data_IF_919955733305
#
_entry.id   IF_919955733305
#
_cell.length_a   1.000
_cell.length_b   1.000
_cell.length_c   1.000
_cell.angle_alpha   90.00
_cell.angle_beta   90.00
_cell.angle_gamma   90.00
#
_symmetry.space_group_name_H-M   'P 1'
#
loop_
_entity.id
_entity.type
_entity.pdbx_description
1 polymer ?
#
# COMPACT_ATOMS: atom_id res chain seq x y z
N UNK A 1 -1.29 -16.74 -10.74
CA UNK A 1 -1.40 -18.11 -9.88
C UNK A 1 -2.86 -18.75 -9.34
N UNK A 2 -4.00 -19.53 -9.75
CA UNK A 2 -5.21 -19.73 -10.05
C UNK A 2 -4.88 -20.33 -8.37
N UNK A 3 -4.08 -20.50 -7.74
CA UNK A 3 -3.83 -21.07 -6.43
C UNK A 3 -4.14 -20.21 -5.08
N UNK A 4 -3.98 -18.75 -5.99
CA UNK A 4 -4.18 -17.13 -4.81
C UNK A 4 -5.58 -17.41 -4.14
N UNK A 5 -5.82 -17.79 -2.83
CA UNK A 5 -7.23 -17.55 -2.13
C UNK A 5 -7.75 -16.03 -1.94
N UNK A 6 -7.19 -15.15 -3.06
CA UNK A 6 -7.99 -13.66 -2.95
C UNK A 6 -8.56 -14.18 -4.87
N UNK A 7 -8.44 -14.58 -5.29
CA UNK A 7 -8.70 -15.43 -6.80
C UNK A 7 -10.01 -15.62 -6.77
N UNK A 8 -10.88 -15.99 -5.80
CA UNK A 8 -12.39 -16.13 -5.62
C UNK A 8 -13.31 -14.59 -4.84
N UNK A 9 -12.28 -13.63 -5.15
CA UNK A 9 -13.41 -12.60 -4.28
C UNK A 9 -13.04 -11.60 -5.75
N UNK A 10 -12.37 -11.66 -6.64
CA UNK A 10 -12.45 -10.22 -7.45
C UNK A 10 -12.74 -11.05 -9.03
N UNK A 11 -13.75 -10.72 -8.88
CA UNK A 11 -14.40 -11.09 -10.19
C UNK A 11 -14.10 -10.86 -11.70
N UNK A 12 -14.31 -11.48 -13.03
CA UNK A 12 -14.08 -11.28 -14.17
C UNK A 12 -14.17 -9.63 -14.27
N UNK A 13 -14.45 -8.79 -14.14
CA UNK A 13 -14.93 -7.32 -13.87
C UNK A 13 -13.95 -6.54 -13.12
N UNK A 14 -13.26 -7.14 -12.50
CA UNK A 14 -11.75 -7.07 -11.62
C UNK A 14 -10.34 -7.46 -12.06
N UNK A 15 -10.66 -8.54 -12.99
CA UNK A 15 -9.63 -8.80 -14.33
C UNK A 15 -9.28 -7.58 -14.79
N UNK A 16 -10.51 -7.13 -15.59
CA UNK A 16 -9.93 -6.35 -16.93
C UNK A 16 -9.85 -4.99 -15.59
N UNK A 17 -10.40 -4.52 -14.34
CA UNK A 17 -9.65 -2.99 -13.91
C UNK A 17 -8.25 -3.46 -13.42
N UNK A 18 -8.00 -4.84 -13.10
CA UNK A 18 -6.63 -5.36 -12.51
C UNK A 18 -5.51 -4.74 -13.62
N UNK A 19 -6.33 -5.29 -14.85
CA UNK A 19 -4.85 -5.40 -16.13
C UNK A 19 -4.72 -3.57 -16.40
N UNK A 20 -6.07 -2.98 -16.16
CA UNK A 20 -6.23 -1.80 -16.45
C UNK A 20 -4.97 -0.83 -15.63
N UNK A 21 -4.73 -1.08 -14.54
CA UNK A 21 -4.21 -0.71 -13.51
C UNK A 21 -2.56 -1.37 -13.70
N UNK A 22 -2.14 -2.39 -13.86
CA UNK A 22 -1.12 -2.84 -14.24
C UNK A 22 -0.66 -2.20 -15.88
N UNK A 23 -1.44 -1.55 -17.30
CA UNK A 23 -0.90 -1.12 -18.24
C UNK A 23 -0.41 0.23 -17.36
N UNK A 24 -0.76 1.24 -16.62
CA UNK A 24 -0.80 2.44 -16.16
C UNK A 24 0.44 2.46 -15.22
N UNK A 25 0.61 1.50 -14.65
CA UNK A 25 2.03 0.96 -14.08
C UNK A 25 3.11 0.95 -14.76
N UNK A 26 2.82 0.34 -15.90
CA UNK A 26 3.95 0.11 -17.21
C UNK A 26 4.38 0.92 -17.31
N UNK A 27 3.38 2.04 -17.69
CA UNK A 27 4.04 3.20 -18.35
C UNK A 27 4.07 4.84 -17.41
N UNK A 28 4.43 3.97 -15.87
CA UNK A 28 5.05 5.11 -14.52
C UNK A 28 6.99 5.21 -15.16
N UNK A 29 6.96 6.40 -15.06
CA UNK A 29 8.63 6.71 -15.40
C UNK A 29 8.69 7.01 -13.83
N UNK A 30 10.01 6.57 -13.44
CA UNK A 30 10.60 7.13 -12.18
C UNK A 30 10.85 8.95 -11.54
N UNK A 31 10.42 9.23 -11.05
CA UNK A 31 10.14 10.60 -10.74
C UNK A 31 8.91 11.58 -11.61
N UNK A 32 8.57 10.48 -12.53
CA UNK A 32 6.86 11.60 -13.02
C UNK A 32 5.77 11.32 -11.61
N UNK A 33 5.09 12.13 -11.92
CA UNK A 33 3.79 12.54 -11.27
C UNK A 33 3.18 10.94 -11.60
N UNK A 34 2.53 10.28 -10.83
CA UNK A 34 1.85 8.93 -10.57
C UNK A 34 0.54 9.02 -11.87
N UNK A 35 0.36 8.37 -12.56
CA UNK A 35 -0.91 8.55 -13.48
C UNK A 35 -1.87 9.28 -12.91
N UNK A 36 -2.95 9.70 -13.06
CA UNK A 36 -4.12 9.90 -12.46
C UNK A 36 -5.38 8.90 -12.70
N UNK A 37 -5.96 8.28 -12.12
CA UNK A 37 -6.61 7.51 -11.68
C UNK A 37 -8.12 7.52 -11.63
N UNK A 38 -9.39 7.09 -12.64
CA UNK A 38 -10.63 7.36 -12.63
C UNK A 38 -10.93 5.92 -12.13
N UNK A 39 -10.85 6.22 -10.25
CA UNK A 39 -11.90 5.11 -9.78
C UNK A 39 -13.95 5.23 -9.73
N UNK A 40 -14.10 4.27 -10.08
CA UNK A 40 -15.68 3.77 -10.58
C UNK A 40 -16.40 4.62 -8.35
N UNK A 41 -17.12 4.60 -8.70
CA UNK A 41 -18.84 4.65 -7.73
C UNK A 41 -18.22 3.48 -7.06
N UNK A 42 -18.01 2.47 -7.31
CA UNK A 42 -18.24 0.85 -6.79
C UNK A 42 -16.81 0.63 -5.76
N UNK A 43 -15.59 1.31 -6.50
CA UNK A 43 -14.01 1.43 -5.60
C UNK A 43 -14.32 2.22 -4.55
N UNK A 44 -14.73 3.55 -5.18
CA UNK A 44 -15.14 5.10 -4.25
C UNK A 44 -15.96 4.45 -3.29
N UNK A 45 -16.96 3.47 -3.22
CA UNK A 45 -17.78 3.01 -1.74
C UNK A 45 -17.45 1.45 -0.83
N UNK A 46 -16.16 0.98 -1.43
CA UNK A 46 -14.98 0.27 -0.76
C UNK A 46 -14.38 0.71 0.07
N UNK A 47 -13.67 2.09 -0.55
CA UNK A 47 -12.73 3.27 -0.03
C UNK A 47 -13.48 3.55 1.63
N UNK A 48 -15.00 4.02 1.03
CA UNK A 48 -15.14 4.86 2.08
C UNK A 48 -15.62 3.98 2.95
N UNK A 49 -16.13 2.91 3.15
CA UNK A 49 -16.21 1.56 3.87
C UNK A 49 -15.26 0.82 4.75
N UNK A 50 -13.97 1.08 4.00
CA UNK A 50 -12.54 0.76 4.51
C UNK A 50 -12.02 2.22 5.67
N UNK A 51 -12.27 3.13 4.95
CA UNK A 51 -12.14 4.63 5.56
C UNK A 51 -13.06 4.40 6.90
N UNK A 52 -14.14 4.46 7.15
CA UNK A 52 -14.90 4.60 8.37
C UNK A 52 -14.89 3.41 9.48
N UNK A 53 -14.18 2.07 8.73
CA UNK A 53 -13.90 0.77 9.24
C UNK A 53 -12.86 1.37 10.47
N UNK A 54 -11.15 1.82 9.58
CA UNK A 54 -10.17 2.04 10.12
C UNK A 54 -10.77 3.34 11.18
N UNK A 55 -11.22 4.49 11.17
CA UNK A 55 -11.38 5.66 12.13
C UNK A 55 -12.23 5.09 13.22
N UNK A 56 -13.02 4.00 13.20
CA UNK A 56 -14.06 3.44 14.29
C UNK A 56 -13.17 2.60 14.88
N UNK A 57 -11.92 1.77 14.01
CA UNK A 57 -10.67 0.47 15.17
C UNK A 57 -9.98 1.55 15.83
N UNK A 58 -9.44 2.90 15.16
CA UNK A 58 -8.14 3.85 15.75
C UNK A 58 -8.28 4.27 17.19
N UNK A 59 -9.52 4.00 18.40
CA UNK A 59 -9.29 4.14 19.38
C UNK A 59 -8.65 3.03 19.94
N UNK A 60 -8.53 1.86 19.32
CA UNK A 60 -7.41 0.64 19.80
C UNK A 60 -6.30 0.54 19.26
N UNK A 61 -6.14 1.37 18.21
CA UNK A 61 -4.24 1.09 17.95
C UNK A 61 -3.53 2.42 19.01
N UNK A 62 -2.47 2.00 18.41
CA UNK A 62 -0.97 2.75 19.18
C UNK A 62 -1.46 4.35 19.14
N UNK A 63 -0.90 4.68 20.09
CA UNK A 63 -1.42 6.42 20.14
C UNK A 63 -0.54 6.90 18.59
N UNK A 64 0.87 6.75 18.08
CA UNK A 64 1.05 7.48 17.16
C UNK A 64 0.60 6.99 15.88
N UNK A 65 0.33 5.87 15.82
CA UNK A 65 -0.27 5.49 14.53
C UNK A 65 -1.77 6.36 14.48
N UNK A 66 -3.18 6.06 15.35
CA UNK A 66 -3.58 7.09 15.27
C UNK A 66 -3.81 8.44 15.45
N UNK A 67 -2.53 9.06 15.96
CA UNK A 67 -2.34 10.40 15.25
C UNK A 67 -2.39 10.60 14.03
N UNK A 68 -1.35 9.69 12.97
CA UNK A 68 -0.84 9.71 11.79
C UNK A 68 -2.17 9.69 10.58
N UNK A 69 -2.99 8.27 11.30
CA UNK A 69 -4.30 8.39 10.74
C UNK A 69 -4.99 9.35 10.51
N UNK A 70 -5.28 9.70 11.73
CA UNK A 70 -6.09 11.46 12.08
C UNK A 70 -5.72 12.59 11.17
N UNK A 71 -4.47 12.85 11.11
CA UNK A 71 -3.79 13.44 10.48
C UNK A 71 -3.93 13.38 8.92
N UNK A 72 -3.81 12.17 8.37
CA UNK A 72 -4.41 11.33 6.98
C UNK A 72 -5.89 12.29 6.40
N UNK A 73 -6.33 12.11 7.16
CA UNK A 73 -8.14 12.13 7.30
C UNK A 73 -8.21 13.31 7.19
N UNK A 74 -7.51 14.55 7.64
CA UNK A 74 -7.67 16.04 7.26
C UNK A 74 -6.95 16.73 5.87
N UNK A 75 -6.23 15.89 5.74
CA UNK A 75 -5.12 16.50 4.94
C UNK A 75 -5.19 15.84 3.05
N UNK A 76 -5.08 14.25 3.49
CA UNK A 76 -5.08 13.45 2.05
C UNK A 76 -6.40 12.79 2.04
N UNK A 77 -6.99 12.48 2.81
CA UNK A 77 -8.30 11.18 2.65
C UNK A 77 -9.73 11.66 2.69
N UNK A 78 -10.23 11.40 1.96
CA UNK A 78 -11.71 12.11 1.74
C UNK A 78 -12.83 10.41 1.73
N UNK A 79 -14.06 10.69 2.03
CA UNK A 79 -14.57 9.50 2.31
C UNK A 79 -15.86 9.35 0.82
N UNK A 80 -15.35 10.54 0.06
CA UNK A 80 -15.77 10.69 -1.26
C UNK A 80 -15.26 10.09 -2.29
N UNK A 81 -13.80 9.93 -2.42
CA UNK A 81 -12.65 9.03 -3.29
C UNK A 81 -11.72 8.62 -2.80
N UNK A 82 -11.02 7.91 -3.32
CA UNK A 82 -9.72 6.79 -3.30
C UNK A 82 -8.73 8.34 -3.59
N UNK A 83 -7.69 8.70 -3.07
CA UNK A 83 -6.77 9.63 -2.65
C UNK A 83 -5.78 9.09 -3.78
N UNK A 84 -5.40 10.23 -4.79
CA UNK A 84 -4.48 9.81 -6.61
C UNK A 84 -2.93 9.61 -5.50
N UNK A 85 -2.11 8.56 -5.96
CA UNK A 85 -1.09 8.21 -5.37
C UNK A 85 0.00 9.64 -5.72
N UNK A 86 -0.24 10.33 -6.72
CA UNK A 86 0.78 11.38 -7.01
C UNK A 86 0.62 12.57 -5.29
N UNK A 87 -0.21 12.57 -5.03
CA UNK A 87 -0.94 13.71 -3.82
C UNK A 87 -0.22 12.83 -2.43
N UNK A 88 -0.61 11.63 -2.31
CA UNK A 88 0.20 10.95 -1.11
C UNK A 88 1.36 10.41 -1.27
N UNK A 89 2.10 10.21 -2.71
CA UNK A 89 3.56 10.40 -2.79
C UNK A 89 4.55 11.34 -2.15
N UNK A 90 3.71 12.85 -2.59
CA UNK A 90 4.04 14.11 -2.24
C UNK A 90 4.04 14.27 -0.48
N UNK A 91 2.70 14.12 -0.36
CA UNK A 91 2.50 13.81 1.40
C UNK A 91 4.03 13.25 2.00
N UNK A 92 3.94 11.94 2.36
CA UNK A 92 4.93 11.02 2.56
C UNK A 92 6.69 11.48 2.42
N UNK A 93 6.62 12.09 1.20
CA UNK A 93 8.00 12.95 0.83
C UNK A 93 8.19 14.11 1.30
N UNK A 94 7.31 14.58 2.29
CA UNK A 94 7.05 16.05 3.04
C UNK A 94 7.45 15.33 4.31
N UNK A 95 7.23 14.21 4.80
CA UNK A 95 6.87 13.94 6.32
C UNK A 95 8.66 13.22 6.49
N UNK A 96 8.99 12.00 5.55
CA UNK A 96 9.39 11.00 5.57
C UNK A 96 11.05 11.05 4.56
N UNK A 97 10.76 12.01 3.12
CA UNK A 97 10.94 11.66 2.06
C UNK A 97 10.54 10.09 1.65
N UNK A 98 10.06 9.40 1.78
CA UNK A 98 9.08 8.20 1.02
C UNK A 98 8.07 8.77 0.11
N UNK A 99 8.16 7.62 -1.17
CA UNK A 99 7.37 8.37 -2.50
C UNK A 99 6.98 6.67 -3.18
N UNK A 100 5.74 6.73 -3.52
CA UNK A 100 5.03 5.81 -4.25
C UNK A 100 5.46 5.49 -5.70
N UNK A 101 5.59 4.00 -5.80
CA UNK A 101 5.92 3.47 -7.19
C UNK A 101 5.05 2.63 -7.40
N UNK A 102 3.97 3.57 -8.51
CA UNK A 102 2.74 2.22 -9.03
C UNK A 102 3.43 0.84 -9.67
N UNK A 103 3.59 0.01 -9.56
CA UNK A 103 3.71 -0.87 -10.05
C UNK A 103 2.65 -2.42 -10.07
N UNK A 104 2.87 -2.70 -11.73
CA UNK A 104 1.33 -3.92 -11.65
C UNK A 104 0.95 -4.78 -10.99
N UNK A 105 1.31 -5.27 -9.95
CA UNK A 105 1.08 -6.14 -9.00
C UNK A 105 2.72 -6.63 -8.00
N UNK A 106 2.73 -7.55 -7.10
CA UNK A 106 3.41 -7.76 -6.40
C UNK A 106 5.05 -7.66 -6.68
N UNK A 107 5.90 -6.76 -6.86
CA UNK A 107 7.05 -6.71 -7.01
C UNK A 107 7.90 -8.05 -6.80
N UNK A 108 9.21 -8.68 -7.20
CA UNK A 108 10.03 -9.32 -6.18
C UNK A 108 10.74 -9.24 -5.22
N UNK A 109 10.55 -9.77 -4.04
CA UNK A 109 11.29 -9.39 -2.51
C UNK A 109 12.61 -8.62 -2.76
N UNK A 110 13.53 -8.98 -3.68
CA UNK A 110 14.52 -8.17 -4.15
C UNK A 110 14.45 -6.93 -4.60
N UNK A 111 13.16 -6.54 -5.80
CA UNK A 111 12.90 -5.31 -6.14
C UNK A 111 12.56 -4.72 -4.94
N UNK A 112 11.41 -5.05 -4.55
CA UNK A 112 10.87 -4.37 -2.96
C UNK A 112 11.87 -4.01 -1.99
N UNK A 113 13.06 -4.68 -1.86
CA UNK A 113 13.39 -4.47 -0.54
C UNK A 113 14.49 -3.18 -1.38
N UNK A 114 14.66 -3.24 -2.22
CA UNK A 114 16.07 -2.28 -2.74
C UNK A 114 15.44 -1.27 -3.34
N UNK A 115 13.90 -0.95 -3.49
CA UNK A 115 13.27 -0.20 -3.38
C UNK A 115 13.20 0.82 -1.96
N UNK A 116 13.25 -0.06 -1.15
CA UNK A 116 12.81 0.87 -0.11
C UNK A 116 13.91 1.33 0.48
N UNK A 117 15.10 0.73 0.34
CA UNK A 117 16.94 1.22 0.78
C UNK A 117 16.72 3.44 0.31
N UNK A 118 15.90 3.42 -0.77
CA UNK A 118 15.66 4.48 -1.81
C UNK A 118 14.50 4.97 -0.97
N UNK A 119 13.80 4.77 -0.21
CA UNK A 119 12.31 5.44 -0.06
C UNK A 119 11.67 5.67 -1.04
N UNK A 120 11.70 4.86 -1.66
CA UNK A 120 10.39 4.15 -2.82
C UNK A 120 9.90 3.18 -2.48
N UNK A 121 8.63 3.04 -2.04
CA UNK A 121 7.35 1.72 -2.21
C UNK A 121 7.23 1.65 -3.18
N UNK A 122 6.87 0.47 -3.60
CA UNK A 122 6.38 -0.52 -4.98
C UNK A 122 5.26 -0.34 -4.29
N UNK A 123 3.88 -0.53 -4.72
CA UNK A 123 2.46 -0.65 -4.98
C UNK A 123 1.56 -0.97 -5.99
N UNK A 124 0.43 -1.47 -5.65
CA UNK A 124 -0.84 -1.60 -6.59
C UNK A 124 -1.50 -0.59 -6.15
N UNK A 125 -1.70 0.14 -7.27
CA UNK A 125 -2.99 1.39 -7.38
C UNK A 125 -4.25 0.54 -8.06
N UNK A 126 -4.38 -0.82 -7.15
CA UNK A 126 -5.88 -1.40 -8.23
C UNK A 126 -7.13 -1.11 -6.10
N UNK A 127 -8.13 -0.89 -6.99
CA UNK A 127 -9.08 -1.67 -5.70
C UNK A 127 -9.74 -2.14 -5.56
N UNK A 128 -9.52 -3.43 -4.95
CA UNK A 128 -10.38 -4.58 -5.10
C UNK A 128 -11.93 -4.41 -3.59
N UNK A 129 -13.00 -4.26 -4.61
CA UNK A 129 -14.25 -3.83 -3.76
C UNK A 129 -14.65 -5.21 -3.18
N UNK A 130 -14.00 -5.66 -1.79
CA UNK A 130 -13.98 -6.69 -1.05
C UNK A 130 -13.00 -6.97 -0.12
N UNK A 131 -11.88 -6.38 -0.60
CA UNK A 131 -10.87 -6.69 0.00
C UNK A 131 -10.54 -6.14 1.51
N UNK A 132 -11.27 -5.03 2.10
CA UNK A 132 -11.15 -4.68 3.30
C UNK A 132 -12.17 -5.56 4.00
N UNK A 133 -12.87 -6.25 3.88
CA UNK A 133 -14.07 -6.48 4.82
C UNK A 133 -13.73 -8.17 4.90
N UNK A 134 -12.96 -8.83 4.36
CA UNK A 134 -12.83 -10.01 4.13
C UNK A 134 -11.26 -10.77 5.02
N UNK A 135 -11.47 -11.49 5.77
CA UNK A 135 -10.45 -11.84 7.01
C UNK A 135 -9.13 -12.37 6.27
N UNK A 136 -9.62 -13.19 5.16
CA UNK A 136 -8.67 -13.76 4.39
C UNK A 136 -7.75 -12.86 3.78
N UNK A 137 -8.35 -11.38 3.45
CA UNK A 137 -7.53 -10.14 2.89
C UNK A 137 -6.83 -10.01 3.52
N UNK A 138 -6.56 -9.77 5.06
CA UNK A 138 -5.78 -9.65 6.20
C UNK A 138 -4.72 -10.46 6.13
N UNK A 139 -4.68 -11.76 5.61
CA UNK A 139 -4.08 -13.49 5.63
C UNK A 139 -3.48 -13.61 4.66
N UNK A 140 -4.04 -13.02 3.57
CA UNK A 140 -3.49 -13.40 2.13
C UNK A 140 -2.74 -12.52 1.23
N UNK A 141 -2.95 -11.50 1.04
CA UNK A 141 -2.65 -10.27 0.15
C UNK A 141 -1.88 -9.46 0.52
N UNK A 142 -1.56 -8.86 2.13
CA UNK A 142 -0.83 -7.96 2.70
C UNK A 142 -1.50 -6.53 2.12
N UNK A 143 -0.91 -5.79 2.82
CA UNK A 143 -0.75 -4.33 2.45
C UNK A 143 -0.86 -3.42 0.88
N UNK A 144 0.29 -4.45 0.40
CA UNK A 144 0.47 -3.84 -1.21
C UNK A 144 -0.34 -4.63 -1.94
N UNK A 145 -1.16 -5.51 -1.88
CA UNK A 145 -1.75 -6.02 -3.19
C UNK A 145 -3.13 -5.35 -3.19
N UNK A 146 -3.37 -4.05 -2.36
CA UNK A 146 -4.71 -3.60 -2.47
C UNK A 146 -4.73 -2.11 -2.11
N UNK A 147 -5.23 -1.14 -2.74
CA UNK A 147 -4.89 0.43 -2.48
C UNK A 147 -5.03 0.94 -1.34
N UNK A 148 -6.26 0.17 -0.72
CA UNK A 148 -6.84 0.86 0.29
C UNK A 148 -6.27 0.16 1.59
N UNK A 149 -6.02 -0.83 1.91
CA UNK A 149 -5.03 -1.78 2.78
C UNK A 149 -3.69 -0.72 2.88
N UNK A 150 -2.70 -0.44 1.50
CA UNK A 150 -2.11 0.43 1.36
C UNK A 150 -1.84 1.82 2.20
N UNK A 151 -3.11 2.56 2.13
CA UNK A 151 -3.14 3.65 2.00
C UNK A 151 -3.93 3.86 3.28
N UNK A 152 -4.69 2.94 4.40
CA UNK A 152 -5.12 2.82 5.69
C UNK A 152 -4.40 2.38 6.89
N UNK A 153 -3.08 1.25 6.27
CA UNK A 153 -2.08 0.70 7.16
C UNK A 153 -0.68 1.41 7.00
N UNK A 154 -0.02 1.18 6.19
CA UNK A 154 1.27 1.03 5.37
C UNK A 154 1.52 2.88 5.19
N UNK A 155 0.79 3.66 4.83
CA UNK A 155 1.36 4.83 4.57
C UNK A 155 1.19 5.70 5.88
N UNK A 156 0.21 5.58 6.56
CA UNK A 156 0.18 6.23 8.33
C UNK A 156 1.66 6.14 8.69
N UNK A 157 1.75 4.77 8.50
CA UNK A 157 2.96 4.18 9.55
C UNK A 157 4.27 4.42 8.92
N UNK A 158 4.56 4.98 7.75
CA UNK A 158 5.28 5.72 6.85
C UNK A 158 5.52 7.03 6.90
N UNK A 159 4.69 7.78 7.46
CA UNK A 159 4.67 9.41 7.55
C UNK A 159 5.12 9.21 9.40
N UNK A 160 5.54 8.09 10.25
CA UNK A 160 6.58 8.54 11.30
C UNK A 160 7.81 7.97 11.07
N UNK A 161 8.69 9.09 11.28
CA UNK A 161 9.97 8.80 11.37
C UNK A 161 11.00 7.31 11.54
N UNK A 162 10.38 6.76 12.56
CA UNK A 162 11.09 5.91 13.11
C UNK A 162 10.72 4.70 12.60
N UNK A 163 9.65 4.26 12.13
CA UNK A 163 9.25 3.21 11.12
C UNK A 163 9.85 3.77 10.22
N UNK A 164 9.38 4.72 9.08
CA UNK A 164 10.39 4.94 8.15
C UNK A 164 11.54 5.04 8.10
N UNK A 165 12.45 5.03 8.95
CA UNK A 165 13.56 4.70 9.07
C UNK A 165 14.17 2.93 9.29
N UNK A 166 13.42 2.17 10.23
CA UNK A 166 13.39 1.17 10.16
C UNK A 166 13.49 0.50 8.93
N UNK A 167 12.27 0.53 8.27
CA UNK A 167 11.74 0.47 6.94
C UNK A 167 12.85 0.59 5.49
N UNK A 168 13.35 1.90 5.81
CA UNK A 168 14.60 2.08 4.86
C UNK A 168 16.41 1.00 5.18
N UNK A 169 15.75 0.89 6.61
CA UNK A 169 17.32 0.27 6.91
C UNK A 169 16.66 -1.29 6.35
N UNK A 170 16.30 -2.12 6.79
CA UNK A 170 15.89 -3.19 5.70
C UNK A 170 16.26 -3.59 4.40
N UNK A 171 15.60 -2.53 3.64
CA UNK A 171 16.38 -1.86 2.19
C UNK A 171 17.49 -1.94 2.29
N UNK A 172 18.41 -1.75 2.43
CA UNK A 172 19.80 -0.92 2.53
C UNK A 172 20.33 -2.65 3.08
N UNK A 173 19.93 -3.22 3.85
CA UNK A 173 20.57 -4.53 4.76
C UNK A 173 20.10 -5.52 3.30
N UNK A 174 19.63 -5.31 2.77
CA UNK A 174 18.57 -5.95 1.40
C UNK A 174 19.76 -5.87 0.06
N UNK A 175 20.43 -4.93 0.16
CA UNK A 175 21.56 -4.31 -0.74
C UNK A 175 22.75 -5.41 -1.07
N UNK A 176 22.76 -6.33 -2.27
CA UNK A 176 23.98 -7.15 -1.89
C UNK A 176 23.81 -8.28 -1.12
N UNK A 177 23.22 -8.57 -0.55
CA UNK A 177 22.32 -9.90 0.31
C UNK A 177 21.72 -11.23 -0.53
N UNK A 178 22.18 -12.35 -0.22
CA UNK A 178 21.97 -13.73 -0.17
C UNK A 178 20.51 -13.68 -0.73
N UNK A 179 20.22 -14.57 -1.60
CA UNK A 179 18.46 -15.05 -1.73
C UNK A 179 17.60 -15.39 -0.42
N UNK A 180 18.24 -16.12 0.45
CA UNK A 180 17.39 -15.96 1.77
C UNK A 180 17.68 -15.04 2.60
N UNK A 181 18.51 -14.33 2.34
CA UNK A 181 18.65 -13.14 3.73
C UNK A 181 17.68 -12.17 2.71
N UNK A 182 17.96 -12.05 1.59
CA UNK A 182 16.64 -11.41 0.77
C UNK A 182 15.15 -11.60 1.62
N UNK A 183 14.80 -12.64 1.65
CA UNK A 183 13.58 -13.48 1.94
C UNK A 183 12.99 -13.14 3.00
N UNK A 184 14.17 -13.49 4.60
CA UNK A 184 13.65 -13.04 5.91
C UNK A 184 13.48 -11.56 5.98
N UNK A 185 14.25 -10.60 5.54
CA UNK A 185 13.94 -9.46 5.45
C UNK A 185 12.92 -8.86 4.74
N UNK A 186 12.21 -9.68 4.03
CA UNK A 186 10.95 -9.54 3.35
C UNK A 186 9.58 -9.99 3.97
N UNK A 187 10.14 -11.07 4.67
CA UNK A 187 8.88 -11.12 5.76
C UNK A 187 8.60 -10.33 7.32
N UNK A 188 10.32 -9.96 7.31
CA UNK A 188 10.26 -8.87 8.57
C UNK A 188 9.47 -7.94 8.11
N UNK A 189 9.64 -7.29 6.62
CA UNK A 189 9.01 -6.33 6.35
C UNK A 189 7.22 -6.43 6.40
N UNK A 190 6.99 -7.68 5.36
CA UNK A 190 5.57 -7.95 5.94
C UNK A 190 4.72 -8.18 6.87
N UNK A 191 5.52 -8.19 8.08
CA UNK A 191 5.01 -8.42 9.78
C UNK A 191 5.49 -7.02 9.78
N UNK A 192 5.81 -5.95 9.80
CA UNK A 192 5.64 -4.46 9.93
C UNK A 192 4.37 -3.96 9.33
N UNK A 193 3.79 -4.51 7.82
CA UNK A 193 2.96 -4.61 7.28
C UNK A 193 1.31 -4.51 8.08
N UNK A 194 1.62 -6.27 8.70
CA UNK A 194 0.43 -6.56 9.31
C UNK A 194 0.57 -6.38 10.72
N UNK A 195 1.07 -5.69 11.30
CA UNK A 195 0.61 -5.06 12.64
C UNK A 195 0.36 -3.33 12.46
N UNK A 196 0.28 -3.21 11.00
CA UNK A 196 -0.72 -1.98 10.48
C UNK A 196 -2.20 -2.11 10.71
N UNK A 197 -2.80 -3.24 10.66
CA UNK A 197 -3.91 -3.58 10.22
C UNK A 197 -4.70 -4.30 11.44
#
# INVERSE_FOLDING_TARGET
DEDHPYSDFCSELDESRRAYFSELALQYKFREPAPVLQYSARESAAWRSALEAAVRGAPGAEPEFRAALEELTVTAYSASAIPQASHVSQLLHGHTGFSLWPVPGTPPARVLLSALAFRVLPCSLHACPGSVAHPAHRTYGGPLTDVCGLLLGLVPLLTMGPVARAVQDMGLASLGSSNTDVQLLAESFYSVCEFAL
#
